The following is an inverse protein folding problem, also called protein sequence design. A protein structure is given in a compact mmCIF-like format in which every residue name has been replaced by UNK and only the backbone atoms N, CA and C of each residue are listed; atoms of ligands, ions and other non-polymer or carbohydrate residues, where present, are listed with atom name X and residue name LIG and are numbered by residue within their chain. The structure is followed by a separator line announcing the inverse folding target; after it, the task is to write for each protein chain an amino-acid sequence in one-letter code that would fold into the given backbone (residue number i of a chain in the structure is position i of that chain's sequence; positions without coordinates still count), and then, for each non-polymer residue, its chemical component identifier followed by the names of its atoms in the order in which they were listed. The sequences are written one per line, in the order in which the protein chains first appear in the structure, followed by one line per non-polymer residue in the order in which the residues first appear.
data_IF_102888581053
#
_entry.id   IF_102888581053
#
_cell.length_a   1.000
_cell.length_b   1.000
_cell.length_c   1.000
_cell.angle_alpha   90.00
_cell.angle_beta   90.00
_cell.angle_gamma   90.00
#
_symmetry.space_group_name_H-M   'P 1'
#
loop_
_entity.id
_entity.type
_entity.pdbx_description
1 polymer ?
#
# COMPACT_ATOMS: atom_id res chain seq x y z
N UNK A 1 1.43 -21.07 -14.79
CA UNK A 1 1.60 -19.58 -14.24
C UNK A 1 2.08 -19.49 -13.31
N UNK A 2 3.08 -18.71 -12.60
CA UNK A 2 3.49 -18.53 -11.71
C UNK A 2 2.40 -18.03 -10.79
N UNK A 3 2.21 -18.25 -9.05
CA UNK A 3 0.92 -17.39 -8.63
C UNK A 3 1.10 -16.47 -8.25
N UNK A 4 0.37 -15.17 -8.06
CA UNK A 4 0.78 -13.84 -8.13
C UNK A 4 1.19 -13.98 -6.40
N UNK A 5 2.30 -13.38 -6.16
CA UNK A 5 2.85 -12.31 -4.48
C UNK A 5 3.14 -11.55 -4.10
N UNK A 6 2.68 -11.04 -2.80
CA UNK A 6 3.03 -9.22 -2.71
C UNK A 6 4.97 -9.11 -3.30
N UNK A 7 4.84 -7.95 -3.19
CA UNK A 7 6.46 -7.54 -3.60
C UNK A 7 7.30 -7.67 -2.43
N UNK A 8 8.11 -8.40 -2.73
CA UNK A 8 9.34 -8.18 -1.70
C UNK A 8 9.27 -6.77 -0.93
N UNK A 9 9.02 -5.79 -1.23
CA UNK A 9 9.52 -4.72 -1.36
C UNK A 9 8.29 -4.02 -0.21
N UNK A 10 7.17 -4.41 -0.41
CA UNK A 10 5.87 -4.17 0.22
C UNK A 10 5.82 -5.24 1.65
N UNK A 11 6.69 -6.47 1.29
CA UNK A 11 7.09 -7.28 2.38
C UNK A 11 8.01 -6.62 3.73
N UNK A 12 8.98 -5.69 3.19
CA UNK A 12 9.89 -4.95 3.87
C UNK A 12 8.87 -3.44 4.60
N UNK A 13 8.37 -3.22 3.80
CA UNK A 13 7.19 -2.25 4.92
C UNK A 13 6.64 -2.94 5.73
N UNK A 14 6.17 -3.68 5.55
CA UNK A 14 4.78 -4.40 6.70
C UNK A 14 5.59 -4.48 8.10
N UNK A 15 7.01 -5.29 7.81
CA UNK A 15 8.00 -5.39 8.99
C UNK A 15 8.85 -4.47 9.37
N UNK A 16 8.92 -3.11 8.56
CA UNK A 16 9.31 -2.14 9.41
C UNK A 16 8.17 -1.42 10.10
N UNK A 17 6.86 -1.53 9.63
CA UNK A 17 5.31 -1.32 10.40
C UNK A 17 5.43 -2.27 11.76
N UNK A 18 5.63 -3.74 11.51
CA UNK A 18 5.48 -4.32 12.66
C UNK A 18 6.77 -4.38 13.89
N UNK A 19 7.85 -3.94 13.02
CA UNK A 19 9.09 -3.56 14.27
C UNK A 19 8.77 -2.02 15.26
N UNK A 20 7.96 -1.07 14.34
CA UNK A 20 7.87 0.23 15.12
C UNK A 20 6.63 0.30 15.95
N UNK A 21 5.78 -0.78 15.73
CA UNK A 21 4.07 -0.59 15.91
C UNK A 21 4.64 -0.83 17.86
N UNK A 22 3.97 -0.45 18.81
CA UNK A 22 3.51 -1.26 19.83
C UNK A 22 1.80 -1.55 19.76
N UNK A 23 2.35 -2.62 21.24
CA UNK A 23 0.83 -3.14 21.55
C UNK A 23 -0.76 -2.72 21.21
N UNK A 24 -0.65 -0.90 21.24
CA UNK A 24 -2.03 -0.37 21.24
C UNK A 24 -1.88 0.42 19.73
N UNK A 25 -1.06 0.00 19.35
CA UNK A 25 -0.99 0.25 17.32
C UNK A 25 -1.58 -0.39 16.43
N UNK A 26 -2.50 -0.12 15.93
CA UNK A 26 -3.51 -0.54 14.34
C UNK A 26 -2.30 -0.35 12.91
N UNK A 27 -1.62 -1.39 13.03
CA UNK A 27 -0.95 -1.64 11.35
C UNK A 27 -2.45 -2.04 10.35
N UNK A 28 -2.92 -1.10 9.59
CA UNK A 28 -3.06 -1.84 8.67
C UNK A 28 -2.43 -1.90 6.99
N UNK A 29 -2.66 -2.88 6.06
CA UNK A 29 -2.33 -2.65 4.76
C UNK A 29 -3.37 -1.75 3.81
N UNK A 30 -2.50 -1.14 2.90
CA UNK A 30 -3.29 -0.65 1.52
C UNK A 30 -2.84 -0.88 0.73
N UNK A 31 -3.91 -1.04 -0.54
CA UNK A 31 -3.31 -1.23 -1.86
C UNK A 31 -4.33 -0.75 -2.67
N UNK A 32 -3.46 -0.13 -4.08
CA UNK A 32 -4.56 0.29 -5.08
C UNK A 32 -4.47 -0.93 -6.69
N UNK A 33 -5.48 -1.29 -7.00
CA UNK A 33 -5.04 -2.11 -8.32
C UNK A 33 -6.49 -2.38 -8.96
N UNK A 34 -6.31 -3.03 -10.11
CA UNK A 34 -7.73 -3.63 -10.64
C UNK A 34 -7.58 -5.03 -10.66
N UNK A 35 -8.21 -6.00 -11.04
CA UNK A 35 -8.61 -7.79 -10.77
C UNK A 35 -8.04 -8.18 -9.96
N UNK A 36 -6.80 -8.19 -10.15
CA UNK A 36 -6.06 -8.82 -9.53
C UNK A 36 -5.86 -8.70 -7.64
N UNK A 37 -6.73 -8.03 -7.49
CA UNK A 37 -7.01 -7.11 -6.13
C UNK A 37 -7.82 -8.38 -5.62
N UNK A 38 -9.25 -9.27 -6.48
CA UNK A 38 -10.09 -9.63 -6.27
C UNK A 38 -9.58 -11.38 -5.85
N UNK A 39 -8.28 -11.42 -6.03
CA UNK A 39 -7.62 -12.91 -5.63
C UNK A 39 -7.18 -12.80 -4.46
N UNK A 40 -7.80 -13.89 -3.71
CA UNK A 40 -7.87 -14.20 -2.28
C UNK A 40 -6.59 -14.52 -1.60
N UNK A 41 -5.92 -15.05 -2.69
CA UNK A 41 -4.25 -15.61 -2.07
C UNK A 41 -3.46 -14.46 -2.05
N UNK A 42 -3.45 -13.37 -2.79
CA UNK A 42 -2.46 -11.95 -2.51
C UNK A 42 -3.25 -11.68 -1.37
N UNK A 43 -4.93 -11.56 -1.55
CA UNK A 43 -5.10 -10.68 -0.10
C UNK A 43 -4.57 -11.51 1.34
N UNK A 44 -4.27 -12.61 1.26
CA UNK A 44 -4.38 -13.64 2.47
C UNK A 44 -2.97 -13.46 2.52
N UNK A 45 -1.70 -13.81 1.86
CA UNK A 45 -0.36 -13.43 1.81
C UNK A 45 -0.08 -12.50 2.27
N UNK A 46 -0.49 -10.76 2.29
CA UNK A 46 -0.24 -9.73 2.77
C UNK A 46 -0.32 -9.62 4.42
N UNK A 47 -2.16 -10.37 4.50
CA UNK A 47 -2.60 -10.17 6.24
C UNK A 47 -1.99 -11.46 7.09
N UNK A 48 -1.38 -12.60 6.50
CA UNK A 48 -0.73 -13.28 7.34
C UNK A 48 0.84 -12.69 7.73
N UNK A 49 1.28 -11.63 7.44
CA UNK A 49 2.47 -11.02 7.54
C UNK A 49 2.25 -9.49 9.02
N UNK A 50 1.21 -9.37 9.33
CA UNK A 50 1.45 -8.40 10.59
C UNK A 50 -0.06 -7.54 10.44
N UNK A 51 -0.44 -6.84 9.14
CA UNK A 51 -1.68 -6.26 9.04
C UNK A 51 -2.53 -6.53 9.84
N UNK A 52 -3.36 -6.26 10.81
CA UNK A 52 -4.69 -6.18 11.54
C UNK A 52 -5.79 -6.29 10.49
N UNK A 53 -5.49 -5.01 9.36
CA UNK A 53 -6.61 -5.34 8.40
C UNK A 53 -5.75 -5.03 6.92
N UNK A 54 -6.97 -5.10 5.81
CA UNK A 54 -6.21 -4.66 4.95
C UNK A 54 -7.08 -3.79 3.76
N UNK A 55 -7.18 -3.01 3.33
CA UNK A 55 -7.83 -1.41 2.82
C UNK A 55 -7.47 -1.95 1.01
N UNK A 56 -8.40 -1.89 0.34
CA UNK A 56 -8.48 -2.18 -1.19
C UNK A 56 -9.61 -0.93 -1.66
N UNK A 57 -8.38 -0.20 -2.63
CA UNK A 57 -8.99 0.64 -3.93
C UNK A 57 -8.96 -0.43 -5.05
N UNK A 58 -9.75 -0.72 -5.38
CA UNK A 58 -10.24 -1.33 -6.46
C UNK A 58 -11.08 -0.84 -7.60
N UNK A 59 -10.22 -0.04 -8.74
CA UNK A 59 -10.85 0.08 -10.07
C UNK A 59 -10.20 -0.47 -11.51
N UNK A 60 -11.27 -0.91 -12.31
CA UNK A 60 -10.36 -1.22 -13.20
C UNK A 60 -9.26 -0.19 -14.29
N UNK A 61 -9.76 1.14 -14.16
CA UNK A 61 -8.54 1.77 -14.64
C UNK A 61 -7.63 2.38 -13.81
N UNK A 62 -7.38 1.19 -12.50
CA UNK A 62 -6.16 1.44 -11.95
C UNK A 62 -5.55 0.21 -12.51
N UNK A 63 -5.55 -0.95 -13.01
CA UNK A 63 -4.62 -2.17 -13.86
C UNK A 63 -3.72 -1.74 -14.46
N UNK A 64 -3.68 -0.11 -15.33
CA UNK A 64 -2.63 0.64 -15.89
C UNK A 64 -2.39 1.85 -15.55
N UNK A 65 -2.70 2.55 -14.48
CA UNK A 65 -2.65 3.56 -13.87
C UNK A 65 -1.47 4.19 -13.82
N UNK A 66 -1.41 5.36 -14.34
CA UNK A 66 0.21 5.92 -14.17
C UNK A 66 0.80 6.27 -12.81
N UNK A 67 1.97 6.21 -12.78
CA UNK A 67 2.38 6.73 -10.95
C UNK A 67 2.04 8.00 -10.33
N UNK A 68 1.07 9.35 -10.96
CA UNK A 68 0.64 9.72 -10.04
C UNK A 68 -0.99 9.66 -9.77
N UNK A 69 -1.60 8.91 -10.92
CA UNK A 69 -3.03 8.71 -10.86
C UNK A 69 -3.09 7.27 -9.83
N UNK A 70 -2.27 6.17 -9.59
CA UNK A 70 -1.67 5.91 -8.59
C UNK A 70 -1.74 5.96 -7.25
N UNK A 71 -0.81 7.46 -7.10
CA UNK A 71 -0.28 8.34 -6.14
C UNK A 71 -1.67 9.17 -5.72
N UNK A 72 -2.58 9.47 -6.42
CA UNK A 72 -3.23 10.30 -5.77
C UNK A 72 -4.35 9.33 -5.11
N UNK A 73 -5.25 8.20 -5.95
CA UNK A 73 -5.84 7.44 -5.20
C UNK A 73 -5.74 6.56 -4.19
N UNK A 74 -4.23 6.39 -3.86
CA UNK A 74 -3.76 6.20 -2.53
C UNK A 74 -3.74 7.47 -1.72
N UNK A 75 -3.34 8.25 -1.99
CA UNK A 75 -3.67 9.70 -0.96
C UNK A 75 -4.49 9.88 -0.73
N UNK A 76 -5.93 9.73 -1.59
CA UNK A 76 -7.01 10.10 -1.22
C UNK A 76 -8.03 8.63 -0.34
N UNK A 77 -7.34 7.76 -0.32
CA UNK A 77 -7.73 6.60 0.41
C UNK A 77 -7.20 6.54 1.99
N UNK A 78 -5.73 7.08 2.11
CA UNK A 78 -5.40 7.50 3.29
C UNK A 78 -5.96 8.45 4.17
N UNK A 79 -5.92 9.29 3.41
CA UNK A 79 -7.16 10.90 3.74
C UNK A 79 -8.88 9.90 4.72
N UNK A 80 -9.05 9.44 4.14
CA UNK A 80 -10.17 8.40 4.71
C UNK A 80 -10.35 7.78 5.62
N UNK A 81 -9.05 6.62 5.54
CA UNK A 81 -8.67 5.86 6.61
C UNK A 81 -8.46 6.38 8.27
N UNK A 82 -7.63 7.73 7.52
CA UNK A 82 -6.88 8.32 8.88
C UNK A 82 -5.49 7.27 9.12
N UNK A 83 -4.43 8.66 9.42
CA UNK A 83 -3.17 7.47 9.81
C UNK A 83 -2.34 8.61 10.20
N UNK A 84 -1.62 8.09 11.03
CA UNK A 84 0.00 8.43 11.73
C UNK A 84 1.19 8.51 10.67
N UNK A 85 1.30 7.38 10.26
CA UNK A 85 2.31 7.09 9.70
C UNK A 85 2.33 6.07 8.49
N UNK A 86 2.97 6.33 6.91
CA UNK A 86 3.18 6.25 6.16
C UNK A 86 4.02 5.43 5.78
N UNK A 87 4.44 3.91 5.65
CA UNK A 87 5.21 3.09 5.10
C UNK A 87 5.07 3.18 4.16
N UNK A 88 5.97 3.62 3.18
CA UNK A 88 6.16 2.49 1.53
C UNK A 88 7.40 1.59 1.45
N UNK A 89 7.13 0.55 0.61
CA UNK A 89 8.34 -0.19 0.12
C UNK A 89 9.32 0.68 -0.60
N UNK A 90 10.17 0.46 -1.25
CA UNK A 90 11.14 1.31 -1.81
C UNK A 90 10.90 1.11 -2.98
N UNK A 91 10.18 0.43 -3.96
CA UNK A 91 9.49 0.24 -5.31
C UNK A 91 8.49 -0.87 -5.34
N UNK A 92 7.89 -0.77 -6.70
CA UNK A 92 7.31 -2.05 -6.45
C UNK A 92 7.66 -3.47 -7.40
N UNK A 93 7.32 -4.65 -7.10
CA UNK A 93 7.90 -5.87 -8.14
C UNK A 93 7.89 -5.61 -9.35
N UNK A 94 7.07 -5.08 -9.99
CA UNK A 94 6.81 -4.48 -11.21
C UNK A 94 7.74 -3.97 -11.68
N UNK A 95 6.91 -2.86 -11.58
CA UNK A 95 8.08 -1.43 -12.75
C UNK A 95 9.35 -1.18 -11.78
N UNK A 96 8.91 -1.75 -10.55
CA UNK A 96 10.03 -0.70 -9.73
C UNK A 96 10.16 0.70 -9.87
N UNK A 97 9.38 1.75 -10.18
CA UNK A 97 9.33 3.06 -10.54
C UNK A 97 9.85 3.85 -9.36
N UNK A 98 10.00 3.45 -8.36
CA UNK A 98 10.62 4.22 -6.84
C UNK A 98 9.47 5.30 -6.54
N UNK A 99 8.03 5.79 -6.94
CA UNK A 99 7.82 7.28 -6.89
C UNK A 99 6.43 6.99 -6.55
N UNK A 100 6.18 5.73 -5.99
CA UNK A 100 4.81 5.92 -5.22
C UNK A 100 4.80 7.02 -3.74
N UNK A 101 5.62 6.42 -2.88
CA UNK A 101 5.82 6.82 -1.73
C UNK A 101 6.27 8.60 -1.78
N UNK A 102 6.85 8.81 -2.58
CA UNK A 102 7.49 10.27 -2.94
C UNK A 102 6.03 11.39 -3.34
N UNK A 103 5.50 10.70 -4.32
CA UNK A 103 4.23 11.47 -5.38
C UNK A 103 2.85 11.60 -4.24
N UNK A 104 2.67 10.33 -3.20
CA UNK A 104 2.19 10.44 -2.10
C UNK A 104 2.34 11.11 -1.40
N UNK A 105 3.53 11.31 -0.80
CA UNK A 105 3.74 12.87 0.62
C UNK A 105 3.84 14.15 -0.34
N UNK A 106 4.08 14.14 -1.29
CA UNK A 106 3.93 15.07 -2.25
C UNK A 106 2.75 15.52 -2.22
N UNK A 107 1.74 15.25 -2.96
CA UNK A 107 0.26 15.29 -2.22
C UNK A 107 -0.42 15.23 -1.21
N UNK A 108 -0.44 14.32 -0.72
CA UNK A 108 -0.71 14.64 1.22
C UNK A 108 -0.60 16.30 1.55
N UNK A 109 -1.53 16.64 2.00
CA UNK A 109 -0.68 18.14 2.98
C UNK A 109 0.14 17.79 4.15
N UNK A 110 1.25 18.14 4.04
CA UNK A 110 2.23 18.22 4.82
C UNK A 110 1.56 19.06 6.40
N UNK A 111 1.67 18.00 7.30
CA UNK A 111 1.32 18.52 8.42
C UNK A 111 1.84 19.42 8.83
N UNK A 112 2.12 20.99 8.53
CA UNK A 112 2.42 22.47 9.39
C UNK A 112 1.36 22.85 9.31
N UNK A 113 0.45 22.76 10.56
CA UNK A 113 0.72 23.28 11.50
C UNK A 113 -0.59 22.80 12.83
#
# INVERSE_FOLDING_TARGET
MPTPKSSQFDLNAIEAASQLATDDDEIAALTVGGSLLQNSKVRKDVLSRGPHSLYLVQDAQLEHALPLDTAKALAAAVEKIGFDLLIFGEGSGDLYAQQAGLLVGEILPTSGD
#
